data_IF_981897304305
#
_entry.id   IF_981897304305
#
_cell.length_a   1.000
_cell.length_b   1.000
_cell.length_c   1.000
_cell.angle_alpha   90.00
_cell.angle_beta   90.00
_cell.angle_gamma   90.00
#
_symmetry.space_group_name_H-M   'P 1'
#
loop_
_entity.id
_entity.type
_entity.pdbx_description
1 polymer ?
#
# COMPACT_ATOMS: atom_id res chain seq x y z
N UNK A 1 -24.35 0.57 -7.40
CA UNK A 1 -24.90 0.42 -6.22
C UNK A 1 -24.45 -0.46 -5.20
N UNK A 2 -24.23 -2.03 -5.72
CA UNK A 2 -24.20 -3.30 -4.64
C UNK A 2 -22.65 -3.22 -4.21
N UNK A 3 -21.91 -2.04 -4.45
CA UNK A 3 -20.91 -2.75 -4.42
C UNK A 3 -20.06 -2.46 -2.86
N UNK A 4 -20.20 -1.92 -1.80
CA UNK A 4 -20.25 -2.22 -0.11
C UNK A 4 -20.69 -3.82 -0.11
N UNK A 5 -21.92 -3.91 -0.11
CA UNK A 5 -22.03 -5.54 -0.05
C UNK A 5 -21.23 -6.76 -0.92
N UNK A 6 -20.85 -6.39 -1.66
CA UNK A 6 -19.75 -7.30 -2.30
C UNK A 6 -18.65 -7.57 -1.92
N UNK A 7 -18.44 -6.19 -1.41
CA UNK A 7 -16.77 -6.05 -1.47
C UNK A 7 -16.44 -6.51 0.37
N UNK A 8 -18.21 -6.11 1.15
CA UNK A 8 -17.99 -6.85 2.89
C UNK A 8 -17.74 -8.13 2.87
N UNK A 9 -18.61 -8.60 2.15
CA UNK A 9 -18.97 -10.19 2.06
C UNK A 9 -17.88 -10.92 1.55
N UNK A 10 -17.17 -10.62 0.67
CA UNK A 10 -15.86 -11.15 -0.38
C UNK A 10 -14.49 -11.08 1.09
N UNK A 11 -14.61 -10.04 1.66
CA UNK A 11 -13.49 -9.62 2.89
C UNK A 11 -13.87 -10.59 3.94
N UNK A 12 -15.17 -10.99 4.51
CA UNK A 12 -15.54 -11.65 5.10
C UNK A 12 -14.84 -13.36 5.03
N UNK A 13 -15.38 -13.73 3.94
CA UNK A 13 -15.10 -14.78 3.29
C UNK A 13 -13.76 -15.00 2.70
N UNK A 14 -13.17 -14.49 2.75
CA UNK A 14 -11.63 -14.41 2.39
C UNK A 14 -10.45 -14.20 3.05
N UNK A 15 -11.12 -13.63 4.39
CA UNK A 15 -10.23 -13.53 5.62
C UNK A 15 -9.29 -14.75 6.27
N UNK A 16 -9.77 -15.45 6.10
CA UNK A 16 -9.14 -16.98 6.83
C UNK A 16 -8.56 -17.56 5.91
N UNK A 17 -8.41 -16.94 4.73
CA UNK A 17 -8.31 -17.92 3.34
C UNK A 17 -7.25 -17.05 2.17
N UNK A 18 -6.58 -16.18 2.85
CA UNK A 18 -5.61 -15.26 2.08
C UNK A 18 -4.58 -14.89 3.03
N UNK A 19 -3.24 -15.06 2.65
CA UNK A 19 -2.31 -14.93 3.75
C UNK A 19 -1.64 -13.45 3.67
N UNK A 20 -2.03 -12.86 2.46
CA UNK A 20 -1.62 -11.35 2.06
C UNK A 20 -2.59 -11.16 0.82
N UNK A 21 -3.14 -9.46 1.18
CA UNK A 21 -3.89 -9.38 0.28
C UNK A 21 -3.62 -7.44 0.29
N UNK A 22 -3.63 -7.59 -1.38
CA UNK A 22 -2.80 -5.90 -1.82
C UNK A 22 -4.43 -4.80 -2.48
N UNK A 23 -4.68 -4.18 -1.78
CA UNK A 23 -5.77 -3.39 -1.70
C UNK A 23 -5.03 -2.29 -3.26
N UNK A 24 -5.96 -2.07 -3.89
CA UNK A 24 -6.49 -0.73 -5.13
C UNK A 24 -7.45 -0.98 -5.30
N UNK A 25 -7.19 1.01 -4.53
CA UNK A 25 -8.34 1.82 -5.16
C UNK A 25 -8.33 2.77 -6.09
N UNK A 26 -9.66 2.39 -6.57
CA UNK A 26 -9.40 2.48 -8.08
C UNK A 26 -9.88 4.58 -7.82
N UNK A 27 -10.36 5.07 -7.10
CA UNK A 27 -10.16 5.99 -6.64
C UNK A 27 -8.73 7.23 -6.77
N UNK A 28 -8.28 6.52 -5.83
CA UNK A 28 -6.53 7.13 -5.40
C UNK A 28 -5.92 6.59 -6.64
N UNK A 29 -6.11 5.60 -7.63
CA UNK A 29 -5.52 5.29 -9.06
C UNK A 29 -5.94 6.51 -10.16
N UNK A 30 -6.89 6.79 -9.93
CA UNK A 30 -7.81 7.82 -10.85
C UNK A 30 -7.06 9.08 -10.26
N UNK A 31 -6.84 9.34 -9.32
CA UNK A 31 -6.05 11.20 -8.84
C UNK A 31 -4.67 10.73 -8.96
N UNK A 32 -3.89 9.42 -9.19
CA UNK A 32 -2.54 9.49 -9.54
C UNK A 32 -2.49 9.83 -10.75
N UNK A 33 -3.57 9.14 -11.85
CA UNK A 33 -3.47 9.32 -13.36
C UNK A 33 -3.71 10.52 -13.61
N UNK A 34 -4.93 11.32 -12.80
CA UNK A 34 -5.05 12.86 -13.03
C UNK A 34 -4.14 13.64 -12.97
N UNK A 35 -3.47 13.47 -11.52
CA UNK A 35 -2.38 14.72 -11.59
C UNK A 35 -0.92 14.29 -11.72
N UNK A 36 -0.57 13.12 -11.39
CA UNK A 36 0.70 12.75 -12.12
C UNK A 36 1.20 12.49 -13.19
N UNK A 37 0.15 12.21 -13.74
CA UNK A 37 -0.09 11.47 -15.65
C UNK A 37 -0.47 13.08 -16.48
N UNK A 38 -0.90 13.75 -15.32
CA UNK A 38 -1.55 14.86 -16.41
C UNK A 38 -2.93 14.69 -17.86
N UNK A 39 -3.66 13.38 -17.21
CA UNK A 39 -4.63 13.23 -17.96
C UNK A 39 -5.57 13.62 -17.68
N UNK A 40 -6.61 14.24 -18.21
CA UNK A 40 -8.14 14.95 -17.66
C UNK A 40 -8.51 13.97 -17.55
N UNK A 41 -9.14 12.92 -18.34
CA UNK A 41 -9.90 11.94 -18.06
C UNK A 41 -9.40 10.55 -18.25
N UNK A 42 -8.84 10.01 -17.05
CA UNK A 42 -8.58 8.48 -16.98
C UNK A 42 -9.43 7.53 -17.27
N UNK A 43 -9.41 6.88 -18.39
CA UNK A 43 -9.65 5.59 -18.47
C UNK A 43 -9.37 4.50 -17.98
N UNK A 44 -10.32 3.41 -17.71
CA UNK A 44 -9.70 1.66 -17.50
C UNK A 44 -8.33 1.27 -17.93
N UNK A 45 -8.27 2.05 -19.27
CA UNK A 45 -6.80 1.53 -19.75
C UNK A 45 -5.83 2.35 -18.99
N UNK A 46 -5.83 3.46 -18.53
CA UNK A 46 -4.91 4.50 -18.02
C UNK A 46 -4.62 3.79 -16.69
N UNK A 47 -5.34 3.43 -15.69
CA UNK A 47 -5.55 2.88 -14.49
C UNK A 47 -5.11 1.50 -14.28
N UNK A 48 -5.47 0.56 -15.47
CA UNK A 48 -4.72 -0.40 -15.42
C UNK A 48 -3.85 -0.98 -16.11
N UNK A 49 -2.93 0.07 -16.53
CA UNK A 49 -1.48 0.07 -17.09
C UNK A 49 -0.56 0.61 -15.56
N UNK A 50 -1.23 1.96 -15.28
CA UNK A 50 -0.69 1.69 -13.62
C UNK A 50 -0.30 0.66 -12.41
N UNK A 51 -1.41 0.00 -12.36
CA UNK A 51 -1.98 -0.94 -12.08
C UNK A 51 -0.88 -2.59 -12.46
N UNK A 52 -0.73 -2.64 -13.57
CA UNK A 52 0.28 -3.44 -14.08
C UNK A 52 2.08 -3.06 -13.79
N UNK A 53 1.90 -1.63 -13.53
CA UNK A 53 3.55 -1.63 -13.56
C UNK A 53 3.74 -2.19 -11.98
N UNK A 54 2.77 -1.82 -10.92
CA UNK A 54 2.74 -2.31 -9.97
C UNK A 54 2.49 -3.46 -9.78
N UNK A 55 1.98 -4.37 -10.07
CA UNK A 55 1.88 -5.74 -9.83
C UNK A 55 3.41 -6.04 -10.58
N UNK A 56 3.46 -5.80 -11.99
CA UNK A 56 4.86 -6.27 -12.33
C UNK A 56 6.06 -5.95 -11.31
N UNK A 57 6.84 -5.22 -10.44
CA UNK A 57 7.17 -4.76 -9.24
C UNK A 57 7.38 -5.97 -8.24
N UNK A 58 6.02 -6.09 -8.11
CA UNK A 58 5.80 -6.81 -6.52
C UNK A 58 6.05 -8.11 -7.00
N UNK A 59 5.97 -8.90 -8.36
CA UNK A 59 6.10 -10.04 -8.34
C UNK A 59 7.12 -9.91 -9.69
N UNK A 60 8.62 -9.01 -9.41
CA UNK A 60 9.84 -8.98 -10.07
C UNK A 60 10.63 -10.13 -9.92
N UNK A 61 10.86 -10.24 -8.35
CA UNK A 61 11.94 -11.31 -7.48
C UNK A 61 11.53 -12.29 -7.65
N UNK A 62 10.38 -12.81 -8.21
CA UNK A 62 9.84 -14.35 -8.93
C UNK A 62 10.25 -14.87 -10.60
N UNK A 63 10.52 -13.28 -11.16
CA UNK A 63 10.84 -13.59 -12.57
C UNK A 63 12.13 -13.67 -12.65
N UNK A 64 12.68 -12.70 -12.40
CA UNK A 64 14.02 -12.35 -12.67
C UNK A 64 14.86 -12.32 -11.40
N UNK A 65 15.87 -12.56 -11.57
CA UNK A 65 17.16 -12.23 -10.46
C UNK A 65 17.27 -11.03 -9.92
N UNK A 66 17.78 -10.93 -8.98
CA UNK A 66 18.23 -9.70 -8.37
C UNK A 66 19.37 -9.75 -7.24
N UNK A 67 19.86 -8.51 -6.37
CA UNK A 67 20.86 -8.85 -5.57
C UNK A 67 20.11 -9.15 -4.44
N UNK A 68 19.16 -9.09 -3.90
CA UNK A 68 18.13 -9.41 -2.66
C UNK A 68 16.67 -9.29 -3.10
N UNK A 69 16.85 -10.81 -3.54
CA UNK A 69 15.03 -11.72 -3.81
C UNK A 69 14.29 -11.34 -2.61
N UNK A 70 13.38 -11.02 -2.66
CA UNK A 70 12.03 -11.23 -1.77
C UNK A 70 10.99 -11.93 -2.61
N UNK A 71 10.95 -13.45 -2.03
CA UNK A 71 9.92 -14.47 -2.13
C UNK A 71 8.74 -14.10 -1.88
N UNK A 72 7.11 -14.63 -2.00
CA UNK A 72 6.09 -14.69 -1.56
C UNK A 72 5.57 -15.04 0.00
N UNK A 73 6.21 -15.82 -0.07
CA UNK A 73 6.53 -16.26 1.33
C UNK A 73 7.12 -15.53 2.38
N UNK A 74 8.15 -14.86 2.01
CA UNK A 74 8.64 -13.03 2.79
C UNK A 74 7.64 -12.25 2.49
N UNK A 75 7.17 -11.92 1.73
CA UNK A 75 5.97 -11.25 2.02
C UNK A 75 5.13 -11.57 3.42
N UNK A 76 4.28 -12.71 3.31
CA UNK A 76 3.75 -13.16 4.51
C UNK A 76 3.99 -12.82 5.91
N UNK A 77 5.46 -13.56 5.45
CA UNK A 77 6.32 -13.71 6.94
C UNK A 77 6.90 -12.10 7.77
N UNK A 78 7.38 -10.88 6.80
CA UNK A 78 7.75 -9.98 6.63
C UNK A 78 6.69 -8.99 6.42
N UNK A 79 5.55 -8.92 6.04
CA UNK A 79 4.57 -8.07 5.87
C UNK A 79 3.49 -7.93 6.90
N UNK A 80 3.06 -9.43 6.98
CA UNK A 80 1.33 -9.98 7.95
C UNK A 80 2.04 -10.17 9.12
N UNK A 81 2.38 -9.59 10.32
CA UNK A 81 3.00 -9.51 11.81
C UNK A 81 1.53 -10.37 12.55
N UNK A 82 -0.07 -10.51 12.11
CA UNK A 82 -1.04 -10.98 12.84
C UNK A 82 -2.18 -11.57 11.60
N UNK A 83 -2.35 -12.58 11.44
CA UNK A 83 -2.70 -13.24 10.21
C UNK A 83 -4.37 -12.62 10.26
N UNK A 84 -4.59 -11.66 10.82
CA UNK A 84 -6.24 -10.75 10.28
C UNK A 84 -5.37 -9.46 9.59
N UNK A 85 -4.34 -9.14 10.03
CA UNK A 85 -3.82 -7.98 9.22
C UNK A 85 -3.10 -8.11 8.38
N UNK A 86 -3.69 -8.53 7.18
CA UNK A 86 -2.82 -9.30 5.96
C UNK A 86 -3.31 -8.05 4.68
N UNK A 87 -3.16 -6.51 4.75
CA UNK A 87 -3.24 -6.12 3.79
C UNK A 87 -2.79 -4.56 4.13
N UNK A 88 -1.43 -4.43 2.90
CA UNK A 88 -0.08 -4.20 3.04
C UNK A 88 -1.04 -2.45 1.93
N UNK A 89 -0.40 -1.96 2.18
CA UNK A 89 -0.82 -0.74 1.63
C UNK A 89 0.35 -0.55 0.33
N UNK A 90 0.04 -0.51 -0.72
CA UNK A 90 0.80 -0.41 -2.17
C UNK A 90 1.27 0.92 -2.18
N UNK A 91 2.28 1.43 -2.46
CA UNK A 91 3.04 2.65 -2.77
C UNK A 91 4.26 2.36 -4.01
N UNK A 92 3.84 3.39 -5.01
CA UNK A 92 4.97 3.74 -6.28
C UNK A 92 5.40 4.33 -6.82
N UNK A 93 6.70 4.66 -7.15
CA UNK A 93 7.26 6.19 -7.13
C UNK A 93 8.59 5.69 -8.25
N UNK A 94 9.08 6.57 -8.94
CA UNK A 94 7.96 7.66 -9.32
C UNK A 94 7.21 7.17 -10.48
N UNK A 95 5.90 8.22 -10.13
CA UNK A 95 5.06 8.06 -11.15
C UNK A 95 4.67 9.46 -11.76
N UNK A 96 6.10 9.33 -13.41
CA UNK A 96 5.83 10.14 -14.10
C UNK A 96 5.42 10.21 -15.72
N UNK A 97 4.61 11.38 -15.87
CA UNK A 97 3.88 11.02 -17.55
C UNK A 97 5.20 11.08 -18.52
N UNK A 98 4.96 10.82 -19.37
CA UNK A 98 5.86 10.90 -20.84
C UNK A 98 6.39 11.70 -21.75
N UNK A 99 5.68 12.74 -21.06
CA UNK A 99 5.83 14.64 -21.65
C UNK A 99 6.95 14.83 -20.66
N UNK A 100 7.46 14.55 -19.48
CA UNK A 100 7.73 15.37 -18.36
C UNK A 100 9.19 14.67 -18.21
N UNK A 101 9.23 13.26 -19.10
CA UNK A 101 10.29 12.50 -18.54
C UNK A 101 11.83 13.26 -19.09
N UNK A 102 11.98 13.99 -19.86
CA UNK A 102 13.00 14.44 -20.62
C UNK A 102 13.72 15.76 -19.45
N UNK A 103 13.39 15.42 -18.09
CA UNK A 103 14.07 17.11 -17.42
C UNK A 103 14.45 16.85 -16.42
N UNK A 104 14.19 15.67 -15.53
CA UNK A 104 14.96 14.89 -14.47
C UNK A 104 15.22 13.58 -13.85
N UNK A 105 16.54 13.76 -13.72
CA UNK A 105 17.20 11.74 -13.01
C UNK A 105 16.87 11.58 -11.94
N UNK A 106 15.88 11.23 -11.16
CA UNK A 106 15.14 10.84 -9.79
C UNK A 106 16.36 10.31 -9.19
N UNK A 107 16.79 10.43 -8.22
CA UNK A 107 18.13 10.20 -7.30
C UNK A 107 16.94 8.50 -6.53
N UNK A 108 17.77 7.78 -6.02
CA UNK A 108 17.38 6.66 -4.91
C UNK A 108 16.92 7.48 -3.38
N UNK A 109 17.20 8.19 -3.53
CA UNK A 109 16.88 8.88 -1.90
C UNK A 109 15.19 9.75 -2.40
N UNK A 110 15.21 10.73 -3.33
CA UNK A 110 13.98 11.13 -3.98
C UNK A 110 12.82 10.26 -4.48
N UNK A 111 13.08 9.22 -4.92
CA UNK A 111 11.92 7.91 -5.27
C UNK A 111 11.85 7.50 -3.59
N UNK A 112 12.70 7.06 -2.50
CA UNK A 112 12.06 6.06 -1.34
C UNK A 112 11.26 7.85 -0.86
N UNK A 113 11.74 9.23 -0.49
CA UNK A 113 10.78 9.84 -0.40
C UNK A 113 9.23 10.06 -0.45
N UNK A 114 9.16 10.13 -1.92
CA UNK A 114 8.11 9.84 -2.74
C UNK A 114 7.46 8.65 -2.30
N UNK A 115 7.49 7.52 -1.90
CA UNK A 115 6.82 6.64 -1.37
C UNK A 115 6.29 6.65 -0.06
N UNK A 116 6.64 7.92 0.62
CA UNK A 116 5.78 7.98 2.22
C UNK A 116 5.15 9.86 2.04
N UNK A 117 5.08 10.15 0.60
CA UNK A 117 3.99 10.94 0.50
C UNK A 117 2.90 10.42 -0.11
N UNK A 118 2.10 11.13 0.03
CA UNK A 118 0.69 10.69 0.05
C UNK A 118 -0.30 10.46 -1.43
N UNK A 119 0.69 11.06 -2.39
CA UNK A 119 0.44 11.79 -3.76
C UNK A 119 0.83 9.84 -4.71
N UNK A 120 1.27 9.06 -4.02
CA UNK A 120 1.86 7.82 -4.88
C UNK A 120 1.26 6.74 -4.63
N UNK A 121 0.20 6.94 -3.17
CA UNK A 121 -0.06 5.73 -2.69
C UNK A 121 -1.76 4.84 -3.41
N UNK A 122 -1.37 4.06 -3.56
CA UNK A 122 -2.82 3.24 -4.45
C UNK A 122 -4.31 2.40 -3.42
N UNK A 123 -4.15 3.14 -1.94
CA UNK A 123 -5.46 3.03 -1.35
C UNK A 123 -5.43 4.80 -1.05
N UNK A 124 -6.98 4.89 -1.29
CA UNK A 124 -6.86 6.50 -0.04
C UNK A 124 -6.74 6.33 1.54
N UNK A 125 -5.20 6.52 2.24
CA UNK A 125 -5.91 7.29 3.72
C UNK A 125 -5.08 7.96 3.94
N UNK A 126 -4.55 8.37 5.04
CA UNK A 126 -3.35 9.12 5.40
C UNK A 126 -2.19 8.41 6.78
N UNK A 127 -1.25 7.66 6.07
CA UNK A 127 -0.64 6.77 6.68
C UNK A 127 0.05 7.07 8.01
N UNK A 128 -0.04 9.02 8.11
CA UNK A 128 0.25 9.83 9.03
C UNK A 128 -0.67 9.89 9.99
N UNK A 129 -2.23 9.11 10.06
CA UNK A 129 -2.73 8.97 11.16
C UNK A 129 -3.03 7.12 11.62
N UNK A 130 -1.74 6.45 11.27
CA UNK A 130 -2.06 5.19 11.94
C UNK A 130 -0.04 4.69 11.74
N UNK A 131 0.12 4.03 12.58
CA UNK A 131 1.54 3.61 12.69
C UNK A 131 1.55 2.26 11.76
N UNK A 132 3.16 2.06 11.14
CA UNK A 132 3.75 1.08 10.38
C UNK A 132 4.17 -0.08 11.34
N UNK A 133 3.09 -1.18 11.09
CA UNK A 133 3.74 -2.74 11.53
C UNK A 133 4.97 -3.08 10.51
N UNK A 134 5.14 -2.70 9.24
CA UNK A 134 5.75 -3.46 8.53
C UNK A 134 6.00 -2.86 6.90
N UNK A 135 7.45 -2.47 6.52
CA UNK A 135 7.74 -1.66 5.44
C UNK A 135 8.78 -2.90 4.51
N UNK A 136 8.18 -2.88 3.27
CA UNK A 136 9.26 -3.23 2.33
C UNK A 136 9.54 -2.42 0.50
N UNK A 137 10.73 -2.32 0.42
CA UNK A 137 10.75 -1.26 -0.14
C UNK A 137 11.02 -1.84 -1.35
N UNK A 138 10.66 -2.54 -2.77
CA UNK A 138 11.06 -3.15 -3.58
C UNK A 138 11.66 -2.30 -4.98
N UNK A 139 13.35 -2.21 -4.92
CA UNK A 139 13.52 -1.34 -6.08
C UNK A 139 14.02 -1.78 -7.15
N UNK A 140 13.85 -1.17 -8.69
CA UNK A 140 14.05 -1.99 -9.72
C UNK A 140 15.55 -0.75 -10.74
N UNK A 141 16.13 -1.54 -11.35
CA UNK A 141 16.65 -0.56 -12.10
C UNK A 141 18.27 -0.23 -11.54
N UNK A 142 18.58 0.94 -12.33
CA UNK A 142 19.88 1.19 -11.90
C UNK A 142 20.27 1.89 -10.34
N UNK A 143 20.64 1.26 -8.94
CA UNK A 143 20.15 1.40 -7.78
C UNK A 143 21.37 0.61 -6.96
N UNK A 144 22.40 1.47 -6.05
CA UNK A 144 23.11 1.16 -5.48
C UNK A 144 22.83 0.52 -3.88
N UNK A 145 22.69 -0.57 -3.68
CA UNK A 145 22.84 -0.77 -2.34
C UNK A 145 23.01 0.04 -0.92
N UNK A 146 23.94 0.88 -0.98
CA UNK A 146 24.51 2.26 -0.70
C UNK A 146 24.14 2.80 -0.39
N UNK A 147 22.71 3.90 -1.48
CA UNK A 147 22.08 4.75 -1.48
C UNK A 147 21.19 4.48 -0.98
N UNK A 148 20.52 3.25 -1.03
CA UNK A 148 19.09 2.96 -0.03
C UNK A 148 19.39 2.72 0.90
N UNK A 149 20.47 2.07 1.71
CA UNK A 149 20.51 2.26 3.28
C UNK A 149 20.61 4.13 3.72
N UNK A 150 21.39 4.45 2.86
CA UNK A 150 21.76 6.06 3.55
C UNK A 150 20.28 6.42 3.07
N UNK A 151 19.24 6.73 2.32
CA UNK A 151 17.81 6.95 2.01
C UNK A 151 17.15 6.27 3.25
N UNK A 152 16.99 5.37 3.20
CA UNK A 152 15.92 4.79 4.47
C UNK A 152 16.56 4.73 6.17
N UNK A 153 17.39 5.63 6.10
CA UNK A 153 18.29 6.51 7.33
C UNK A 153 18.14 7.38 7.65
N UNK A 154 17.13 8.33 6.56
CA UNK A 154 17.15 9.71 6.49
C UNK A 154 15.25 9.49 7.09
N UNK A 155 14.89 8.64 6.26
CA UNK A 155 13.23 8.19 6.56
C UNK A 155 13.10 8.60 7.86
N UNK A 156 13.78 6.96 8.69
CA UNK A 156 14.10 6.74 9.83
C UNK A 156 13.98 7.93 10.80
N UNK A 157 14.78 9.05 10.43
CA UNK A 157 14.83 10.40 10.97
C UNK A 157 13.49 11.18 10.55
N UNK A 158 12.72 10.93 10.19
CA UNK A 158 11.27 11.84 10.13
C UNK A 158 9.85 11.67 10.84
N UNK A 159 9.60 12.65 11.72
CA UNK A 159 8.71 12.49 13.27
C UNK A 159 7.10 11.84 12.48
N UNK A 160 7.26 11.80 11.19
CA UNK A 160 5.56 11.62 10.46
C UNK A 160 5.50 10.39 9.97
N UNK A 161 6.87 9.61 10.29
CA UNK A 161 6.92 8.41 9.84
C UNK A 161 7.19 7.26 11.04
N UNK A 162 5.85 6.69 11.63
CA UNK A 162 6.07 6.31 13.08
C UNK A 162 5.75 4.68 12.77
N UNK A 163 6.74 3.84 13.66
CA UNK A 163 6.28 2.40 13.56
C UNK A 163 5.91 2.15 15.01
N UNK A 164 5.34 1.06 14.92
CA UNK A 164 5.13 0.20 15.95
C UNK A 164 6.36 0.16 17.43
N UNK A 165 6.07 0.22 18.33
CA UNK A 165 7.11 0.02 19.20
C UNK A 165 7.67 -1.42 19.27
N UNK A 166 7.12 -2.24 18.72
CA UNK A 166 7.63 -3.55 18.66
C UNK A 166 8.34 -3.91 17.27
N UNK A 167 8.10 -2.93 16.37
CA UNK A 167 8.90 -2.89 15.31
C UNK A 167 9.49 -1.88 15.23
N UNK A 168 10.67 -1.15 15.47
CA UNK A 168 11.52 0.35 15.51
C UNK A 168 12.02 0.14 14.07
N UNK A 169 12.84 -0.87 13.49
CA UNK A 169 12.94 -0.47 12.26
C UNK A 169 12.55 -1.58 11.33
N UNK A 170 11.24 -1.62 10.84
CA UNK A 170 10.80 -2.65 9.75
C UNK A 170 11.50 -2.69 8.50
N UNK A 171 12.06 -1.87 8.43
CA UNK A 171 12.21 -1.98 6.54
C UNK A 171 12.95 -3.47 5.97
N UNK A 172 12.11 -4.14 5.01
CA UNK A 172 12.74 -4.94 4.01
C UNK A 172 13.83 -4.00 2.65
N UNK A 173 14.24 -4.98 2.16
CA UNK A 173 14.35 -4.21 0.87
C UNK A 173 14.61 -5.18 -0.10
N UNK A 174 13.91 -4.89 -1.62
CA UNK A 174 14.29 -6.01 -2.55
C UNK A 174 14.97 -5.23 -3.70
N UNK A 175 16.21 -5.96 -4.23
CA UNK A 175 17.06 -5.20 -5.83
C UNK A 175 16.33 -5.98 -6.70
N UNK A 176 15.90 -5.22 -7.68
CA UNK A 176 16.13 -5.85 -9.26
C UNK A 176 16.59 -5.58 -10.16
N UNK A 177 17.88 -5.42 -10.99
CA UNK A 177 18.60 -4.53 -11.78
C UNK A 177 17.89 -4.92 -12.83
N UNK A 178 16.93 -5.28 -13.68
CA UNK A 178 15.96 -5.17 -14.60
C UNK A 178 15.57 -3.50 -13.97
N UNK A 179 15.65 -2.48 -15.44
CA UNK A 179 15.04 -1.23 -14.87
C UNK A 179 13.63 -1.45 -15.35
N UNK A 180 12.37 -0.86 -15.01
CA UNK A 180 10.89 -1.14 -15.24
C UNK A 180 10.85 -0.69 -16.69
N UNK A 181 10.10 -1.43 -17.61
CA UNK A 181 9.55 -1.37 -18.89
C UNK A 181 8.30 -0.59 -19.04
N UNK A 182 8.04 0.01 -20.01
CA UNK A 182 7.09 0.74 -20.37
C UNK A 182 5.98 -0.17 -21.52
N UNK A 183 4.83 0.36 -21.56
CA UNK A 183 4.03 -0.14 -22.37
C UNK A 183 4.27 0.58 -23.40
N UNK A 184 4.37 0.29 -24.98
CA UNK A 184 4.64 1.34 -26.11
C UNK A 184 3.21 1.93 -26.27
N UNK A 185 3.28 3.04 -26.23
CA UNK A 185 2.22 4.33 -26.52
C UNK A 185 1.27 4.39 -25.02
N UNK A 186 2.35 3.71 -23.73
CA UNK A 186 2.46 4.46 -22.33
C UNK A 186 2.21 5.45 -21.44
N UNK A 187 1.64 5.82 -20.92
CA UNK A 187 1.40 7.03 -20.02
C UNK A 187 2.27 7.40 -18.99
N UNK A 188 3.23 6.70 -19.11
CA UNK A 188 4.37 6.32 -18.33
C UNK A 188 5.84 6.65 -18.75
N UNK A 189 6.63 7.50 -18.23
CA UNK A 189 7.87 8.32 -18.53
C UNK A 189 8.55 6.50 -18.76
N UNK A 190 9.48 6.43 -19.54
CA UNK A 190 10.61 5.52 -19.33
C UNK A 190 12.00 5.95 -18.11
N UNK A 191 11.74 4.85 -17.56
CA UNK A 191 12.62 5.91 -16.07
C UNK A 191 13.88 4.35 -15.88
N UNK A 192 14.87 4.80 -15.49
CA UNK A 192 15.90 4.01 -15.15
C UNK A 192 15.78 3.10 -13.56
N UNK A 193 15.17 3.77 -13.01
CA UNK A 193 15.19 3.07 -11.81
C UNK A 193 13.72 3.61 -11.14
N UNK A 194 13.18 2.21 -10.32
CA UNK A 194 11.96 2.97 -9.88
C UNK A 194 11.68 2.09 -8.64
N UNK A 195 10.88 2.70 -7.63
CA UNK A 195 10.44 1.74 -6.26
C UNK A 195 9.06 1.58 -6.27
N UNK A 196 8.62 0.45 -5.47
CA UNK A 196 7.24 -0.46 -5.17
C UNK A 196 7.32 -0.66 -3.31
N UNK A 197 6.86 0.69 -2.91
CA UNK A 197 6.74 0.06 -1.20
C UNK A 197 5.64 -0.67 -1.02
N UNK A 198 5.39 -1.49 -0.19
CA UNK A 198 4.56 -2.47 0.37
C UNK A 198 4.78 -2.27 1.75
N UNK A 199 3.58 -1.40 2.49
CA UNK A 199 3.95 -0.78 3.71
C UNK A 199 2.44 -1.73 4.38
N UNK A 200 2.75 -2.37 5.44
CA UNK A 200 1.54 -2.74 6.58
C UNK A 200 1.34 -1.61 7.89
N UNK A 201 0.09 -0.86 7.41
CA UNK A 201 0.13 0.17 8.36
C UNK A 201 -1.85 0.34 8.80
N UNK A 202 -1.94 0.39 9.99
CA UNK A 202 -2.71 0.74 10.68
C UNK A 202 -3.58 1.69 9.83
N UNK A 203 -3.23 2.51 9.41
CA UNK A 203 -4.24 3.73 8.57
C UNK A 203 -4.89 3.02 7.41
N UNK A 204 -4.81 2.49 7.13
CA UNK A 204 -5.65 1.07 6.25
C UNK A 204 -7.00 1.13 6.78
N UNK A 205 -7.17 1.32 8.08
CA UNK A 205 -8.33 1.29 8.84
C UNK A 205 -9.40 2.22 8.16
N UNK A 206 -9.04 3.44 8.11
CA UNK A 206 -9.84 4.47 7.23
C UNK A 206 -10.57 4.08 5.65
N UNK A 207 -9.86 3.30 5.50
CA UNK A 207 -10.38 2.30 3.61
C UNK A 207 -11.61 1.60 4.53
N UNK A 208 -11.50 0.97 5.50
CA UNK A 208 -12.28 -0.03 5.91
C UNK A 208 -13.87 0.46 6.40
N UNK A 209 -13.44 1.84 8.01
CA UNK A 209 -14.43 2.45 7.74
C UNK A 209 -15.43 3.08 6.98
N UNK A 210 -14.81 3.53 5.68
CA UNK A 210 -15.28 4.16 4.44
C UNK A 210 -16.46 3.29 4.17
N UNK A 211 -16.02 2.34 3.67
CA UNK A 211 -16.70 1.10 3.19
C UNK A 211 -17.31 0.42 4.28
N UNK A 212 -17.61 0.33 5.48
CA UNK A 212 -18.58 -0.19 6.46
C UNK A 212 -19.86 0.91 6.39
N UNK A 213 -19.27 2.58 6.67
CA UNK A 213 -20.24 3.20 6.63
C UNK A 213 -21.19 3.60 5.32
N UNK A 214 -20.42 2.95 4.30
CA UNK A 214 -21.37 3.17 3.13
C UNK A 214 -22.18 1.79 3.12
N UNK A 215 -21.86 0.57 3.59
CA UNK A 215 -22.45 -0.71 3.76
C UNK A 215 -23.61 0.01 4.75
N UNK A 216 -23.63 0.10 5.96
CA UNK A 216 -24.41 0.62 7.28
C UNK A 216 -25.68 1.39 6.26
N UNK A 217 -25.59 2.51 5.37
CA UNK A 217 -26.23 3.48 4.89
C UNK A 217 -27.69 2.77 4.25
N UNK A 218 -26.97 1.78 3.30
CA UNK A 218 -27.24 0.71 2.46
C UNK A 218 -28.33 -0.12 3.14
N UNK A 219 -28.20 -0.97 3.97
CA UNK A 219 -28.27 -1.77 5.04
C UNK A 219 -29.74 -1.29 5.50
N UNK A 220 -29.52 -0.33 6.30
CA UNK A 220 -30.81 0.50 7.06
C UNK A 220 -32.23 0.46 5.79
N UNK A 221 -31.40 1.35 4.12
CA UNK A 221 -32.54 1.71 3.08
C UNK A 221 -33.15 0.91 2.88
N UNK A 222 -32.76 -0.23 2.73
CA UNK A 222 -33.44 -1.37 1.34
C UNK A 222 -33.73 -2.55 2.84
N UNK A 223 -33.91 -2.46 3.80
CA UNK A 223 -34.73 -3.21 5.00
C UNK A 223 -34.36 -4.68 4.85
N UNK A 224 -33.36 -5.04 4.30
CA UNK A 224 -32.53 -6.21 4.04
C UNK A 224 -31.88 -7.54 4.87
N UNK A 225 -32.80 -7.82 5.96
CA UNK A 225 -32.52 -8.73 7.38
C UNK A 225 -31.69 -9.79 6.52
N UNK A 226 -30.37 -9.98 6.61
CA UNK A 226 -29.89 -11.23 6.14
C UNK A 226 -28.99 -11.96 6.92
N UNK A 227 -28.75 -12.62 7.70
CA UNK A 227 -28.05 -13.34 8.71
C UNK A 227 -26.52 -13.34 8.31
N UNK A 228 -26.41 -13.52 7.27
CA UNK A 228 -24.77 -13.25 6.86
C UNK A 228 -24.25 -11.84 6.60
N UNK A 229 -24.83 -10.98 6.33
CA UNK A 229 -24.70 -9.76 6.35
C UNK A 229 -24.37 -9.10 7.64
N UNK A 230 -25.17 -9.55 8.82
CA UNK A 230 -24.79 -9.01 9.92
C UNK A 230 -23.86 -9.42 10.45
N UNK A 231 -23.34 -10.76 10.47
CA UNK A 231 -22.03 -11.38 10.86
C UNK A 231 -20.91 -10.88 9.87
N UNK A 232 -20.79 -10.87 9.01
CA UNK A 232 -19.83 -10.20 7.60
C UNK A 232 -19.75 -8.43 8.38
N UNK A 233 -20.68 -8.10 8.43
CA UNK A 233 -20.40 -6.83 9.71
C UNK A 233 -20.07 -6.82 10.58
N UNK A 234 -20.13 -7.82 11.40
CA UNK A 234 -19.80 -7.88 12.68
C UNK A 234 -18.15 -8.12 12.73
N UNK A 235 -17.43 -9.05 11.59
CA UNK A 235 -16.36 -9.33 11.56
C UNK A 235 -15.69 -8.40 11.24
N UNK A 236 -16.27 -7.49 10.30
CA UNK A 236 -15.11 -6.30 10.13
C UNK A 236 -15.17 -5.64 10.81
N UNK A 237 -16.35 -5.10 11.71
CA UNK A 237 -16.36 -3.83 13.30
C UNK A 237 -14.80 -4.70 13.90
N UNK A 238 -15.28 -5.88 13.77
CA UNK A 238 -13.43 -7.14 14.35
C UNK A 238 -12.43 -6.71 14.34
N UNK A 239 -12.32 -6.44 12.87
CA UNK A 239 -11.43 -5.90 11.92
C UNK A 239 -10.54 -4.72 12.22
N UNK A 240 -11.68 -3.91 12.37
CA UNK A 240 -11.41 -2.26 12.47
C UNK A 240 -10.44 -2.32 14.38
N UNK A 241 -11.26 -2.86 15.10
CA UNK A 241 -10.52 -3.04 16.17
C UNK A 241 -9.06 -3.71 16.15
N UNK A 242 -8.87 -4.69 15.27
CA UNK A 242 -7.80 -5.18 15.45
C UNK A 242 -6.57 -4.02 15.45
N UNK A 243 -7.19 -3.37 14.28
CA UNK A 243 -6.15 -2.20 13.72
C UNK A 243 -5.95 -1.25 14.96
N UNK A 244 -7.08 -0.92 15.52
CA UNK A 244 -7.01 0.44 16.92
C UNK A 244 -6.10 -0.32 17.98
N UNK A 245 -6.32 -1.47 18.04
CA UNK A 245 -5.40 -2.29 19.72
C UNK A 245 -4.31 -2.22 18.93
N UNK A 246 -3.38 -2.68 17.81
CA UNK A 246 -2.27 -2.61 17.30
C UNK A 246 -1.75 -1.42 17.29
N UNK A 247 -2.50 -0.01 17.18
CA UNK A 247 -2.27 1.21 17.08
C UNK A 247 -1.95 1.79 18.36
N UNK A 248 -2.32 0.99 19.53
CA UNK A 248 -1.89 1.76 20.91
C UNK A 248 -0.22 1.29 20.72
N UNK A 249 0.12 2.10 21.88
CA UNK A 249 1.39 1.61 22.16
C UNK A 249 1.39 0.44 23.68
N UNK A 250 2.58 -0.17 23.16
CA UNK A 250 2.32 -1.64 24.67
C UNK A 250 2.61 -0.68 26.00
N UNK A 251 3.09 0.35 25.88
CA UNK A 251 2.82 1.26 27.29
C UNK A 251 2.12 2.33 27.07
N UNK A 252 1.40 2.52 27.65
CA UNK A 252 0.81 3.71 28.12
C UNK A 252 1.01 4.41 29.24
N UNK A 253 2.37 5.03 29.17
CA UNK A 253 2.81 6.22 30.53
C UNK A 253 2.41 6.58 31.54
N UNK A 254 1.07 6.91 31.26
CA UNK A 254 0.12 7.15 32.38
C UNK A 254 -1.11 5.83 32.98
N UNK A 255 -0.59 4.21 32.39
CA UNK A 255 -0.98 3.40 33.38
C UNK A 255 0.08 3.29 34.64
N UNK A 256 0.90 3.72 34.61
CA UNK A 256 1.83 3.65 35.93
C UNK A 256 1.65 4.90 37.16
N UNK A 257 0.27 5.72 37.02
CA UNK A 257 0.27 6.54 37.92
C UNK A 257 -1.43 5.79 38.34
N UNK A 258 -1.50 4.81 39.22
CA UNK A 258 -2.76 4.54 39.96
C UNK A 258 -2.10 3.38 40.64
#
# INVERSE_FOLDING_TARGET
MVEPYNSLLTTHTTLEHSDCSFMLDNEAIYDIAKNNLNIRSPTYTNLNRLIAQVVSSITASLRFDGALNVDLTEFQTNLVPYPRIHFPLVTYAPIISAEKAYHEQLTVAEITNACFEPGSQMVKCDPRNGKYMACCLLFRGDVVPKDINSAISVIKTKRAIQFVDWCPTGFKVGINYQPPTVVPNGDLAKLQRAVCMLSNTTAIQEAWARLDHKFDLMYVGEGMEEGEFSEAREDMAALEKDYEEVGVDSFDPNEEEY
#
